data_IF_098945122780
#
_entry.id   IF_098945122780
#
_cell.length_a   1.000
_cell.length_b   1.000
_cell.length_c   1.000
_cell.angle_alpha   90.00
_cell.angle_beta   90.00
_cell.angle_gamma   90.00
#
_symmetry.space_group_name_H-M   'P 1'
#
loop_
_entity.id
_entity.type
_entity.pdbx_description
1 polymer ?
#
# COMPACT_ATOMS: atom_id res chain seq x y z
N UNK A 1 2.35 8.51 2.50
CA UNK A 1 2.20 6.91 2.42
C UNK A 1 2.09 6.73 3.75
N UNK A 2 2.38 7.20 4.86
CA UNK A 2 2.21 7.04 6.06
C UNK A 2 0.73 7.36 6.41
N UNK A 3 -0.22 8.70 5.72
CA UNK A 3 -1.32 9.39 6.13
C UNK A 3 -2.13 8.07 5.70
N UNK A 4 -2.38 7.71 4.82
CA UNK A 4 -2.78 6.54 3.96
C UNK A 4 -2.97 5.13 4.94
N UNK A 5 -1.33 4.90 5.42
CA UNK A 5 -1.71 3.61 6.50
C UNK A 5 -1.87 3.96 7.44
N UNK A 6 -2.08 4.82 8.22
CA UNK A 6 -2.54 5.28 9.48
C UNK A 6 -4.59 5.35 9.27
N UNK A 7 -4.71 6.20 8.58
CA UNK A 7 -6.41 6.22 7.88
C UNK A 7 -6.63 4.69 7.63
N UNK A 8 -5.96 4.12 7.28
CA UNK A 8 -6.22 2.44 6.93
C UNK A 8 -6.63 1.75 8.50
N UNK A 9 -5.78 1.84 8.98
CA UNK A 9 -5.57 1.00 10.62
C UNK A 9 -7.00 1.67 10.98
N UNK A 10 -7.09 3.09 11.22
CA UNK A 10 -8.04 3.68 12.23
C UNK A 10 -9.42 3.02 11.59
N UNK A 11 -9.50 2.49 10.50
CA UNK A 11 -10.60 1.77 9.98
C UNK A 11 -10.57 0.66 10.35
N UNK A 12 -9.57 0.06 10.69
CA UNK A 12 -9.59 -1.46 11.27
C UNK A 12 -9.16 -2.38 10.31
N UNK A 13 -7.91 -1.97 9.33
CA UNK A 13 -7.13 -2.83 8.19
C UNK A 13 -5.81 -3.15 9.40
N UNK A 14 -5.01 -3.95 8.85
CA UNK A 14 -4.41 -4.25 9.94
C UNK A 14 -2.73 -4.69 9.19
N UNK A 15 -1.29 -4.20 9.17
CA UNK A 15 -0.18 -4.52 8.76
C UNK A 15 0.07 -6.13 9.12
N UNK A 16 -0.16 -6.56 7.80
CA UNK A 16 0.03 -8.36 8.03
C UNK A 16 1.31 -8.63 7.21
N UNK A 17 2.52 -7.84 6.41
CA UNK A 17 3.84 -8.49 6.08
C UNK A 17 4.14 -6.85 5.84
N UNK A 18 5.77 -6.91 5.58
CA UNK A 18 6.47 -6.03 5.44
C UNK A 18 7.35 -6.32 4.06
N UNK A 19 8.04 -5.56 3.46
CA UNK A 19 8.94 -6.13 2.58
C UNK A 19 10.24 -4.96 2.12
N UNK A 20 11.14 -5.22 1.75
CA UNK A 20 12.17 -4.11 1.42
C UNK A 20 12.96 -4.36 0.11
N UNK A 21 13.49 -3.60 -0.29
CA UNK A 21 14.38 -3.84 -1.38
C UNK A 21 13.56 -4.00 -2.74
N UNK A 22 12.81 -3.82 -2.94
CA UNK A 22 12.16 -3.80 -4.62
C UNK A 22 11.25 -2.39 -4.70
N UNK A 23 10.78 -2.32 -5.74
CA UNK A 23 11.76 -1.97 -6.98
C UNK A 23 13.24 -1.76 -6.80
N UNK A 24 13.49 -0.47 -5.89
CA UNK A 24 15.04 0.10 -5.34
C UNK A 24 15.56 -0.35 -3.63
N UNK A 25 16.61 -0.80 -3.19
CA UNK A 25 17.11 -1.17 -2.06
C UNK A 25 16.24 -0.41 -0.94
N UNK A 26 15.94 1.55 -0.88
CA UNK A 26 14.94 1.70 -0.25
C UNK A 26 14.19 1.57 -0.11
N UNK A 27 12.84 1.13 -1.19
CA UNK A 27 11.80 0.90 -1.23
C UNK A 27 11.23 0.00 -0.04
N UNK A 28 10.21 0.19 0.78
CA UNK A 28 9.58 -0.75 1.61
C UNK A 28 8.24 -0.89 0.85
N UNK A 29 7.72 -1.88 0.93
CA UNK A 29 6.62 -2.33 0.45
C UNK A 29 5.59 -3.09 1.87
N UNK A 30 4.32 -2.46 2.03
CA UNK A 30 3.50 -2.88 3.53
C UNK A 30 2.04 -3.36 3.09
N UNK A 31 1.82 -4.51 3.56
CA UNK A 31 0.47 -5.09 3.27
C UNK A 31 -0.45 -5.17 4.22
N UNK A 32 -1.07 -4.67 4.14
CA UNK A 32 -2.33 -4.69 4.67
C UNK A 32 -3.47 -5.94 4.48
N UNK A 33 -4.32 -6.88 5.50
CA UNK A 33 -4.93 -7.77 5.37
C UNK A 33 -6.28 -7.68 4.91
N UNK A 34 -6.89 -6.60 4.42
CA UNK A 34 -7.94 -6.64 4.18
C UNK A 34 -7.62 -5.29 2.51
N UNK A 35 -8.52 -5.07 1.68
CA UNK A 35 -8.78 -4.09 0.85
C UNK A 35 -8.86 -2.58 1.29
N UNK A 36 -8.47 -1.73 0.80
CA UNK A 36 -8.66 -0.25 0.93
C UNK A 36 -9.86 -0.14 1.06
N UNK A 37 -10.29 0.06 2.26
CA UNK A 37 -11.67 0.45 3.19
C UNK A 37 -11.87 2.18 2.89
N UNK A 38 -10.80 3.31 2.08
CA UNK A 38 -11.63 4.06 1.58
C UNK A 38 -10.36 4.61 0.44
N UNK A 39 -10.75 5.50 -0.07
CA UNK A 39 -9.85 5.99 -1.43
C UNK A 39 -9.33 7.37 -1.22
N UNK A 40 -8.10 7.86 -1.51
CA UNK A 40 -7.12 8.12 -0.92
C UNK A 40 -7.03 9.26 -2.47
N UNK A 41 -5.83 10.25 -2.23
CA UNK A 41 -5.61 11.34 -3.48
C UNK A 41 -4.91 12.38 -2.71
N UNK A 42 -3.40 12.53 -3.17
CA UNK A 42 -2.32 12.80 -2.58
C UNK A 42 -1.54 13.32 -4.19
N UNK A 43 -0.54 14.44 -4.57
CA UNK A 43 -0.07 14.93 -5.14
C UNK A 43 0.76 14.06 -5.83
N UNK A 44 1.11 13.21 -4.53
CA UNK A 44 2.45 12.08 -5.43
C UNK A 44 2.27 10.66 -5.23
N UNK A 45 0.77 10.08 -5.14
CA UNK A 45 0.35 9.25 -5.08
C UNK A 45 -0.48 9.19 -5.65
N UNK A 46 0.10 7.57 -6.60
CA UNK A 46 -0.62 7.04 -7.20
C UNK A 46 -1.44 5.69 -6.76
N UNK A 47 -3.05 5.38 -6.97
CA UNK A 47 -3.26 4.14 -6.56
C UNK A 47 -3.48 3.22 -8.17
N UNK A 48 -2.96 1.71 -7.78
CA UNK A 48 -3.20 1.13 -8.93
C UNK A 48 -4.12 -0.29 -8.57
N UNK A 49 -4.91 -0.96 -9.47
CA UNK A 49 -5.52 -1.98 -9.48
C UNK A 49 -4.93 -3.03 -9.70
N UNK A 50 -4.24 -3.69 -9.14
CA UNK A 50 -3.64 -4.98 -9.65
C UNK A 50 -3.88 -6.13 -10.00
N UNK A 51 -5.24 -6.61 -8.86
CA UNK A 51 -6.26 -7.51 -9.04
C UNK A 51 -5.43 -8.81 -9.28
N UNK A 52 -4.46 -8.90 -9.27
CA UNK A 52 -3.73 -10.72 -9.35
C UNK A 52 -3.07 -11.33 -7.87
N UNK A 53 -4.19 -12.09 -7.55
CA UNK A 53 -4.72 -13.35 -6.62
C UNK A 53 -3.15 -14.29 -5.79
N UNK A 54 -1.80 -13.94 -6.68
CA UNK A 54 -0.36 -14.66 -6.56
C UNK A 54 0.23 -13.28 -5.57
N UNK A 55 -0.40 -12.06 -6.11
CA UNK A 55 0.37 -10.92 -5.82
C UNK A 55 -0.26 -10.09 -4.33
N UNK A 56 -0.92 -9.39 -5.23
CA UNK A 56 -2.33 -8.57 -4.04
C UNK A 56 -3.18 -7.96 -5.28
N UNK A 57 -4.09 -7.44 -3.98
CA UNK A 57 -5.41 -6.65 -4.76
C UNK A 57 -5.02 -5.47 -5.47
N UNK A 58 -4.72 -4.46 -4.73
CA UNK A 58 -4.19 -2.74 -5.24
C UNK A 58 -3.20 -2.66 -4.05
N UNK A 59 -2.65 -0.98 -4.86
CA UNK A 59 -1.69 -0.39 -4.10
C UNK A 59 -1.76 0.52 -4.20
N UNK A 60 -1.05 1.49 -3.28
CA UNK A 60 -0.96 2.82 -3.23
C UNK A 60 1.21 2.94 -3.54
N UNK A 61 1.21 3.65 -4.67
CA UNK A 61 3.05 4.07 -4.91
C UNK A 61 2.82 5.42 -4.59
N UNK A 62 3.94 6.05 -3.64
CA UNK A 62 4.37 7.20 -3.46
C UNK A 62 5.54 7.22 -3.81
N UNK A 63 5.30 8.02 -5.27
CA UNK A 63 6.61 8.19 -5.83
C UNK A 63 7.83 9.39 -5.52
N UNK A 64 7.70 10.30 -4.25
CA UNK A 64 8.52 10.75 -3.45
C UNK A 64 9.14 9.93 -2.55
N UNK A 65 8.67 9.15 -2.25
CA UNK A 65 10.09 7.89 -1.25
C UNK A 65 10.05 6.59 -2.30
N UNK A 66 9.28 5.93 -3.29
CA UNK A 66 8.95 4.90 -3.96
C UNK A 66 8.49 4.12 -3.00
N UNK A 67 7.97 4.02 -2.01
CA UNK A 67 7.63 3.22 -1.12
C UNK A 67 6.10 2.72 -1.78
N UNK A 68 5.40 1.68 -1.56
CA UNK A 68 4.42 0.84 -1.63
C UNK A 68 3.26 0.57 -0.27
N UNK A 69 2.17 0.88 -0.43
CA UNK A 69 1.22 -0.10 0.49
C UNK A 69 0.30 -0.90 -0.68
N UNK A 70 0.24 -2.13 -0.36
CA UNK A 70 -0.53 -2.67 -0.52
C UNK A 70 -1.88 -3.53 -0.17
N UNK A 71 -2.39 -3.94 -0.32
CA UNK A 71 -4.38 -4.78 0.26
C UNK A 71 -4.10 -5.89 -0.49
N UNK A 72 -4.13 -7.20 0.41
CA UNK A 72 -4.42 -8.45 -0.03
C UNK A 72 -6.09 -8.54 -0.64
N UNK A 73 -6.41 -9.40 -0.76
CA UNK A 73 -7.89 -9.87 -0.81
C UNK A 73 -8.87 -9.60 0.02
#
# INVERSE_FOLDING_TARGET
MTEILNQEVELGNEIVETSKGWPDEKTIIIFLGKPFMAKYTFENVEYRNIDDPHYWKAEYVDFSTKHVLACKF
#
